data_IF_912359844440
#
_entry.id   IF_912359844440
#
_cell.length_a   1.000
_cell.length_b   1.000
_cell.length_c   1.000
_cell.angle_alpha   90.00
_cell.angle_beta   90.00
_cell.angle_gamma   90.00
#
_symmetry.space_group_name_H-M   'P 1'
#
loop_
_entity.id
_entity.type
_entity.pdbx_description
1 polymer ?
#
# COMPACT_ATOMS: atom_id res chain seq x y z
N UNK A 1 -5.26 44.78 33.00
CA UNK A 1 -4.52 43.21 33.15
C UNK A 1 -5.41 42.94 31.96
N UNK A 2 -6.75 42.69 31.29
CA UNK A 2 -7.10 42.39 30.36
C UNK A 2 -6.58 42.55 28.72
N UNK A 3 -6.08 44.17 28.61
CA UNK A 3 -5.03 44.58 28.00
C UNK A 3 -3.80 43.81 27.34
N UNK A 4 -3.12 43.64 28.58
CA UNK A 4 -1.66 42.56 29.08
C UNK A 4 -2.11 41.77 28.25
N UNK A 5 -2.76 40.67 28.79
CA UNK A 5 -2.94 39.27 28.33
C UNK A 5 -3.31 39.41 26.80
N UNK A 6 -4.41 40.03 26.40
CA UNK A 6 -4.56 40.32 24.63
C UNK A 6 -3.56 40.48 23.62
N UNK A 7 -2.23 40.97 24.36
CA UNK A 7 -1.15 41.62 23.97
C UNK A 7 -0.03 40.29 24.01
N UNK A 8 -0.31 39.94 24.89
CA UNK A 8 0.47 38.74 25.29
C UNK A 8 0.15 37.57 24.49
N UNK A 9 -1.38 37.31 24.19
CA UNK A 9 -2.18 35.93 23.61
C UNK A 9 -1.23 36.63 22.10
N UNK A 10 -1.53 37.79 21.04
CA UNK A 10 -0.93 38.04 19.97
C UNK A 10 0.24 38.22 19.65
N UNK A 11 1.27 38.33 20.51
CA UNK A 11 2.74 38.22 20.14
C UNK A 11 2.87 36.35 20.26
N UNK A 12 2.13 35.68 20.86
CA UNK A 12 2.58 33.79 20.79
C UNK A 12 1.64 33.43 19.74
N UNK A 13 0.52 34.18 19.07
CA UNK A 13 -0.05 33.76 17.81
C UNK A 13 1.21 34.49 16.59
N UNK A 14 1.67 35.57 16.62
CA UNK A 14 2.33 35.80 15.68
C UNK A 14 4.22 35.39 15.73
N UNK A 15 4.33 34.46 16.98
CA UNK A 15 5.54 33.77 16.73
C UNK A 15 5.40 32.52 16.23
N UNK A 16 4.03 32.10 16.24
CA UNK A 16 3.97 30.64 15.83
C UNK A 16 3.52 30.92 14.02
N UNK A 17 2.61 31.82 13.84
CA UNK A 17 2.79 32.24 12.29
C UNK A 17 4.03 32.22 11.40
N UNK A 18 4.93 33.12 12.36
CA UNK A 18 6.16 33.42 11.86
C UNK A 18 7.19 31.83 11.94
N UNK A 19 6.95 31.17 12.84
CA UNK A 19 7.76 29.81 12.80
C UNK A 19 6.73 29.06 11.81
N UNK A 20 6.12 29.06 11.59
CA UNK A 20 5.25 28.16 10.66
C UNK A 20 5.45 28.29 9.38
N UNK A 21 5.91 29.83 8.81
CA UNK A 21 6.19 30.18 7.63
C UNK A 21 7.50 30.28 7.69
N UNK A 22 8.24 30.17 8.51
CA UNK A 22 9.80 30.09 7.69
C UNK A 22 10.19 28.28 7.59
N UNK A 23 9.04 27.51 8.75
CA UNK A 23 9.12 25.96 8.23
C UNK A 23 8.85 25.58 6.73
N UNK A 24 7.86 26.21 6.30
CA UNK A 24 6.94 25.99 5.27
C UNK A 24 8.34 26.62 4.23
N UNK A 25 8.94 27.93 4.37
CA UNK A 25 10.19 28.39 3.13
C UNK A 25 11.32 27.40 2.77
N UNK A 26 11.41 26.69 4.26
CA UNK A 26 12.41 25.79 4.14
C UNK A 26 12.20 24.85 3.05
N UNK A 27 11.21 24.40 3.20
CA UNK A 27 11.03 23.35 2.27
C UNK A 27 10.09 23.15 0.86
N UNK A 28 9.96 24.45 0.58
CA UNK A 28 9.75 24.89 -0.65
C UNK A 28 10.97 24.82 -1.77
N UNK A 29 10.04 24.92 -2.66
CA UNK A 29 11.77 24.92 -3.75
C UNK A 29 12.39 26.10 -4.07
N UNK A 30 13.10 26.28 -4.47
CA UNK A 30 13.97 27.69 -4.40
C UNK A 30 13.45 29.10 -5.11
N UNK A 31 13.17 30.12 -4.29
CA UNK A 31 12.22 31.27 -4.47
C UNK A 31 12.90 32.52 -3.71
N UNK A 32 12.12 33.71 -3.83
CA UNK A 32 12.67 34.85 -2.79
C UNK A 32 12.80 34.86 -1.82
N UNK A 33 11.95 34.51 -0.91
CA UNK A 33 11.51 34.02 0.14
C UNK A 33 12.34 32.50 0.85
N UNK A 34 13.20 32.16 0.47
CA UNK A 34 14.02 31.09 0.39
C UNK A 34 14.96 31.55 1.85
N UNK A 35 15.19 30.82 2.92
CA UNK A 35 16.12 31.06 4.25
C UNK A 35 17.50 30.69 3.45
N UNK A 36 18.31 31.22 4.17
CA UNK A 36 19.47 30.97 4.09
C UNK A 36 20.16 29.44 4.19
N UNK A 37 20.90 28.59 3.64
CA UNK A 37 20.93 27.00 3.24
C UNK A 37 21.37 26.49 4.87
N UNK A 38 22.00 27.54 5.70
CA UNK A 38 22.86 27.59 7.13
C UNK A 38 21.07 27.11 8.00
N UNK A 39 20.41 28.14 7.74
CA UNK A 39 19.05 28.18 8.38
C UNK A 39 17.92 27.14 7.90
N UNK A 40 18.09 26.36 6.54
CA UNK A 40 17.33 25.27 6.35
C UNK A 40 17.73 24.25 6.95
N UNK A 41 19.26 23.98 6.23
CA UNK A 41 19.53 22.64 7.16
C UNK A 41 19.01 22.69 8.85
N UNK A 42 19.14 23.58 10.07
CA UNK A 42 18.58 23.76 11.45
C UNK A 42 17.36 23.33 10.97
N UNK A 43 16.72 23.76 10.17
CA UNK A 43 14.96 23.72 10.61
C UNK A 43 14.60 22.30 10.31
N UNK A 44 15.50 22.02 9.14
CA UNK A 44 15.42 20.53 8.89
C UNK A 44 15.39 19.37 9.58
N UNK A 45 16.73 19.79 10.26
CA UNK A 45 17.25 18.86 11.83
C UNK A 45 16.14 19.01 12.79
N UNK A 46 15.41 19.94 13.27
CA UNK A 46 14.22 20.20 14.13
C UNK A 46 12.85 19.78 13.84
N UNK A 47 12.58 19.78 12.27
CA UNK A 47 11.28 19.97 11.43
C UNK A 47 11.27 18.74 10.67
N UNK A 48 12.01 18.00 10.88
CA UNK A 48 11.97 16.84 9.84
C UNK A 48 10.22 16.56 9.19
N UNK A 49 10.54 17.25 8.15
CA UNK A 49 9.27 16.71 7.08
C UNK A 49 9.26 14.96 6.60
N UNK A 50 9.94 15.08 6.49
CA UNK A 50 9.84 13.52 6.23
C UNK A 50 10.31 12.40 7.28
N UNK A 51 9.64 11.52 8.20
CA UNK A 51 10.39 10.57 9.06
C UNK A 51 11.08 9.66 8.16
N UNK A 52 12.10 8.94 7.84
CA UNK A 52 12.48 7.97 7.26
C UNK A 52 11.11 6.97 7.59
N UNK A 53 10.97 6.74 5.93
CA UNK A 53 9.89 5.77 6.02
C UNK A 53 9.89 4.48 6.23
N UNK A 54 9.91 3.72 7.03
CA UNK A 54 10.00 1.94 7.08
C UNK A 54 9.25 1.43 5.71
N UNK A 55 9.64 2.11 4.53
CA UNK A 55 9.10 1.55 3.12
C UNK A 55 10.00 0.88 2.62
N UNK A 56 9.29 -0.41 2.67
CA UNK A 56 9.30 -2.15 1.97
C UNK A 56 10.04 -1.36 0.54
N UNK A 57 11.32 -2.11 0.51
CA UNK A 57 12.13 -2.03 -0.56
C UNK A 57 11.62 -2.13 -2.26
N UNK A 58 11.10 -1.04 -2.97
CA UNK A 58 10.42 -0.91 -3.79
C UNK A 58 10.84 -2.43 -5.11
N UNK A 59 11.69 -2.67 -4.79
CA UNK A 59 11.85 -4.38 -5.73
C UNK A 59 11.17 -5.59 -4.89
N UNK A 60 10.68 -5.10 -3.95
CA UNK A 60 10.02 -6.49 -3.02
C UNK A 60 9.12 -6.84 -4.33
N UNK A 61 8.51 -8.11 -4.18
CA UNK A 61 7.48 -8.88 -4.75
C UNK A 61 6.25 -8.46 -4.18
N UNK A 62 5.06 -7.96 -5.00
CA UNK A 62 4.03 -7.38 -5.51
C UNK A 62 3.10 -8.97 -4.89
N UNK A 63 2.06 -8.69 -4.33
CA UNK A 63 0.93 -9.53 -4.02
C UNK A 63 -0.55 -9.07 -4.34
N UNK A 64 -0.70 -9.74 -5.44
CA UNK A 64 -2.35 -9.68 -5.79
C UNK A 64 -3.20 -11.05 -5.61
N UNK A 65 -4.46 -10.39 -5.73
CA UNK A 65 -5.35 -11.48 -5.05
C UNK A 65 -6.45 -11.78 -5.88
N UNK A 66 -6.99 -12.77 -6.33
CA UNK A 66 -8.36 -12.74 -7.81
C UNK A 66 -8.81 -13.60 -7.10
N UNK A 67 -10.86 -12.89 -7.35
CA UNK A 67 -11.68 -14.14 -7.04
C UNK A 67 -11.84 -14.61 -8.55
N UNK A 68 -12.09 -16.15 -8.42
CA UNK A 68 -12.96 -16.62 -9.73
C UNK A 68 -14.72 -16.04 -9.57
N UNK A 69 -14.90 -15.79 -10.51
CA UNK A 69 -16.43 -14.77 -10.82
C UNK A 69 -17.00 -16.39 -11.72
N UNK A 70 -16.11 -16.97 -12.72
CA UNK A 70 -16.95 -17.83 -13.51
C UNK A 70 -15.91 -18.54 -14.12
N UNK A 71 -16.15 -20.04 -14.81
CA UNK A 71 -15.02 -20.43 -14.85
C UNK A 71 -14.23 -20.07 -16.09
N UNK A 72 -14.28 -18.67 -16.43
CA UNK A 72 -13.60 -17.66 -17.43
C UNK A 72 -13.26 -16.86 -16.99
N UNK A 73 -13.64 -16.18 -16.08
CA UNK A 73 -13.41 -14.71 -15.38
C UNK A 73 -13.36 -15.05 -14.54
N UNK A 74 -11.96 -13.74 -14.21
CA UNK A 74 -11.04 -13.78 -12.66
C UNK A 74 -11.06 -11.96 -12.87
N UNK A 75 -11.83 -11.80 -11.14
CA UNK A 75 -11.25 -10.36 -10.63
C UNK A 75 -10.82 -10.03 -9.86
N UNK A 76 -10.02 -9.09 -9.86
CA UNK A 76 -9.18 -8.71 -8.74
C UNK A 76 -10.18 -8.19 -6.93
N UNK A 77 -9.44 -9.70 -6.20
CA UNK A 77 -10.42 -9.03 -5.12
C UNK A 77 -9.85 -8.08 -4.16
N UNK A 78 -8.86 -7.27 -4.50
CA UNK A 78 -7.99 -5.80 -3.97
C UNK A 78 -9.01 -4.71 -4.58
N UNK A 79 -9.08 -3.90 -3.25
CA UNK A 79 -9.83 -3.10 -2.67
C UNK A 79 -9.09 -1.59 -3.30
N UNK A 80 -8.13 -1.81 -3.64
CA UNK A 80 -7.22 -0.38 -3.83
C UNK A 80 -7.40 0.02 -5.73
N UNK A 81 -6.96 1.24 -6.04
CA UNK A 81 -6.09 2.12 -4.87
C UNK A 81 -7.72 2.97 -4.27
N UNK A 82 -7.42 3.79 -3.28
CA UNK A 82 -8.13 4.27 -2.19
C UNK A 82 -9.02 5.45 -3.19
N UNK A 83 -8.61 5.72 -3.96
CA UNK A 83 -9.21 7.24 -4.64
C UNK A 83 -10.11 6.33 -6.02
N UNK A 84 -10.24 5.04 -6.10
CA UNK A 84 -11.38 4.72 -6.71
C UNK A 84 -12.64 4.82 -6.92
N UNK A 85 -13.70 5.15 -7.90
CA UNK A 85 -15.08 5.17 -7.81
C UNK A 85 -15.64 4.23 -7.20
N UNK A 86 -15.08 2.88 -6.57
CA UNK A 86 -15.28 1.67 -6.38
C UNK A 86 -15.44 2.08 -4.72
N UNK A 87 -14.51 2.53 -4.32
CA UNK A 87 -14.02 2.66 -2.95
C UNK A 87 -14.98 4.31 -2.45
N UNK A 88 -15.55 4.83 -3.10
CA UNK A 88 -16.13 6.41 -2.97
C UNK A 88 -14.99 6.88 -2.66
N UNK A 89 -13.78 7.22 -3.44
CA UNK A 89 -13.04 8.29 -3.20
C UNK A 89 -12.06 7.70 -1.90
N UNK A 90 -12.27 7.12 -1.09
CA UNK A 90 -11.74 6.71 -0.02
C UNK A 90 -12.70 6.98 1.20
N UNK A 91 -13.89 6.93 1.40
CA UNK A 91 -14.84 6.70 1.96
C UNK A 91 -15.15 5.39 2.49
N UNK A 92 -14.68 4.56 2.00
CA UNK A 92 -14.80 2.77 1.95
C UNK A 92 -13.75 2.78 2.67
N UNK A 93 -13.72 1.74 4.03
CA UNK A 93 -12.55 1.74 4.14
C UNK A 93 -11.98 0.54 4.71
N UNK A 94 -12.64 -0.11 3.82
CA UNK A 94 -12.35 -1.66 3.64
C UNK A 94 -10.76 -2.33 2.89
N UNK A 95 -10.42 -1.31 2.15
CA UNK A 95 -8.97 -1.60 1.85
C UNK A 95 -7.96 -1.32 2.68
N UNK A 96 -8.26 -0.45 3.66
CA UNK A 96 -7.19 -0.68 5.07
C UNK A 96 -7.11 -1.87 5.69
N UNK A 97 -8.36 -2.63 5.42
CA UNK A 97 -8.00 -4.14 6.40
C UNK A 97 -7.52 -5.09 5.85
N UNK A 98 -7.85 -4.90 4.47
CA UNK A 98 -8.04 -6.04 3.13
C UNK A 98 -6.32 -6.44 3.18
N UNK A 99 -5.29 -5.35 3.70
CA UNK A 99 -3.61 -5.46 3.97
C UNK A 99 -3.73 -6.57 5.14
N UNK A 100 -4.15 -6.03 6.41
CA UNK A 100 -4.39 -7.37 7.29
C UNK A 100 -4.82 -8.83 7.07
N UNK A 101 -5.57 -8.38 6.61
CA UNK A 101 -6.32 -9.93 6.13
C UNK A 101 -5.58 -10.70 5.27
N UNK A 102 -4.81 -10.11 4.37
CA UNK A 102 -3.81 -10.38 3.35
C UNK A 102 -3.18 -11.16 3.93
N UNK A 103 -1.98 -10.60 5.15
CA UNK A 103 -0.72 -10.73 5.66
C UNK A 103 -1.53 -12.43 7.12
N UNK A 104 -3.15 -12.40 7.75
CA UNK A 104 -3.38 -13.13 8.05
C UNK A 104 -3.18 -14.78 7.36
N UNK A 105 -3.78 -14.27 5.58
CA UNK A 105 -3.92 -15.42 5.06
C UNK A 105 -2.48 -15.91 4.61
N UNK A 106 -1.95 -15.05 4.68
CA UNK A 106 -0.20 -15.65 4.31
C UNK A 106 0.32 -16.11 5.48
N UNK A 107 0.14 -15.74 6.71
CA UNK A 107 0.72 -16.44 7.90
C UNK A 107 0.13 -17.55 8.30
N UNK A 108 -0.91 -18.53 7.61
CA UNK A 108 -1.12 -19.56 7.38
C UNK A 108 -0.66 -20.65 6.96
N UNK A 109 -0.29 -20.04 5.65
CA UNK A 109 0.79 -21.06 4.50
C UNK A 109 1.99 -21.21 5.43
N UNK A 110 2.25 -22.55 5.23
CA UNK A 110 3.21 -23.06 5.90
C UNK A 110 4.34 -21.95 4.99
N UNK A 111 5.74 -22.51 6.01
CA UNK A 111 6.77 -21.47 5.22
C UNK A 111 7.65 -22.11 4.02
N UNK A 112 6.94 -23.50 3.76
CA UNK A 112 7.24 -24.63 2.41
C UNK A 112 7.08 -23.87 1.18
N UNK A 113 8.57 -23.38 0.58
CA UNK A 113 7.70 -22.70 -0.49
C UNK A 113 7.45 -24.16 -1.71
N UNK A 114 7.37 -24.80 -1.40
CA UNK A 114 6.88 -25.86 -2.27
C UNK A 114 5.37 -25.72 -3.14
N UNK A 115 4.47 -24.98 -2.03
CA UNK A 115 2.88 -24.98 -2.38
C UNK A 115 2.76 -23.77 -3.21
N UNK A 116 4.19 -22.86 -3.90
CA UNK A 116 4.19 -22.04 -4.72
C UNK A 116 4.14 -22.63 -6.12
N UNK A 117 3.36 -22.24 -7.29
CA UNK A 117 3.66 -22.75 -8.14
C UNK A 117 4.27 -21.61 -9.31
N UNK A 118 5.15 -21.49 -9.99
CA UNK A 118 5.97 -20.86 -10.98
C UNK A 118 5.28 -20.79 -12.33
N UNK A 119 4.86 -19.37 -12.91
CA UNK A 119 4.92 -19.45 -14.23
C UNK A 119 5.51 -18.21 -14.51
N UNK A 120 6.59 -18.17 -16.16
CA UNK A 120 7.33 -17.66 -17.01
C UNK A 120 6.93 -17.16 -18.13
N UNK A 121 6.40 -16.31 -18.01
CA UNK A 121 5.86 -15.46 -19.08
C UNK A 121 4.39 -15.32 -19.76
N UNK A 122 3.62 -15.87 -18.42
CA UNK A 122 2.27 -15.51 -18.77
C UNK A 122 1.83 -14.51 -17.38
N UNK A 123 0.63 -13.59 -18.32
CA UNK A 123 0.07 -12.86 -17.36
C UNK A 123 -0.84 -13.64 -16.23
N UNK A 124 -1.06 -12.72 -15.05
CA UNK A 124 -1.94 -13.15 -13.90
C UNK A 124 -2.66 -14.43 -14.25
N UNK A 125 -4.07 -13.38 -15.27
CA UNK A 125 -5.48 -14.37 -15.63
C UNK A 125 -4.40 -15.73 -16.70
N UNK A 126 -3.82 -15.80 -17.39
CA UNK A 126 -2.50 -16.61 -18.32
C UNK A 126 -2.29 -17.64 -17.27
N UNK A 127 -1.58 -17.94 -15.96
CA UNK A 127 -1.25 -18.10 -15.21
C UNK A 127 -2.25 -19.07 -14.23
N UNK A 128 -3.35 -18.22 -13.82
CA UNK A 128 -4.22 -18.83 -12.99
C UNK A 128 -5.17 -20.18 -14.07
N UNK A 129 -4.91 -19.38 -15.41
CA UNK A 129 -5.87 -20.59 -16.47
C UNK A 129 -4.96 -22.05 -16.71
N UNK A 130 -3.22 -21.61 -16.66
CA UNK A 130 -2.62 -22.80 -16.75
C UNK A 130 -2.28 -23.89 -15.51
N UNK A 131 -2.53 -23.01 -14.19
CA UNK A 131 -2.04 -23.76 -13.09
C UNK A 131 -3.93 -24.36 -12.66
N UNK A 132 -5.59 -24.24 -13.40
CA UNK A 132 -6.12 -24.79 -12.84
C UNK A 132 -6.44 -25.80 -11.79
N UNK A 133 -5.97 -26.54 -12.03
CA UNK A 133 -5.85 -27.80 -11.62
C UNK A 133 -5.08 -27.93 -9.98
N UNK A 134 -4.58 -26.99 -9.47
CA UNK A 134 -3.62 -26.70 -8.38
C UNK A 134 -4.43 -27.78 -7.53
N UNK A 135 -4.10 -27.91 -6.32
CA UNK A 135 -5.15 -28.13 -5.03
C UNK A 135 -5.44 -26.93 -4.64
N UNK A 136 -6.40 -26.95 -3.70
CA UNK A 136 -6.62 -25.81 -3.29
C UNK A 136 -6.01 -25.98 -1.56
N UNK A 137 -5.54 -24.78 -1.00
CA UNK A 137 -5.22 -25.02 0.63
C UNK A 137 -6.17 -24.35 1.12
N UNK A 138 -6.78 -25.20 2.33
CA UNK A 138 -7.94 -24.55 3.50
C UNK A 138 -7.22 -23.47 4.47
N UNK A 139 -7.83 -22.44 3.93
CA UNK A 139 -7.11 -21.15 5.67
C UNK A 139 -8.37 -21.38 5.87
N UNK A 140 -8.27 -19.78 6.86
CA UNK A 140 -9.51 -19.00 8.00
C UNK A 140 -9.41 -17.70 7.90
N UNK A 141 -10.40 -16.84 7.64
CA UNK A 141 -10.48 -15.56 8.01
C UNK A 141 -11.03 -15.10 9.15
N UNK A 142 -10.90 -14.75 10.19
CA UNK A 142 -11.47 -14.50 11.09
C UNK A 142 -11.48 -13.43 11.84
N UNK A 143 -11.47 -12.16 10.64
CA UNK A 143 -11.51 -11.06 10.96
C UNK A 143 -13.33 -10.84 11.23
N UNK A 144 -13.45 -10.03 11.81
CA UNK A 144 -15.08 -9.38 12.32
C UNK A 144 -15.55 -8.64 11.11
N UNK A 145 -15.09 -8.42 10.15
CA UNK A 145 -15.68 -8.02 8.70
C UNK A 145 -15.05 -8.64 7.69
N UNK A 146 -14.53 -9.46 7.23
CA UNK A 146 -13.62 -10.30 6.33
C UNK A 146 -14.17 -10.28 4.81
N UNK A 147 -13.41 -9.95 4.11
CA UNK A 147 -13.33 -9.36 2.33
C UNK A 147 -12.31 -10.12 1.53
N UNK A 148 -11.84 -10.92 1.70
CA UNK A 148 -11.73 -11.71 0.86
C UNK A 148 -11.74 -13.40 1.77
N UNK A 149 -13.05 -13.63 1.42
CA UNK A 149 -13.62 -15.18 1.62
C UNK A 149 -13.88 -16.07 0.17
N UNK A 150 -13.66 -17.70 0.49
CA UNK A 150 -14.25 -18.55 -0.67
C UNK A 150 -12.70 -18.92 -1.45
N UNK A 151 -13.04 -19.13 -2.80
CA UNK A 151 -11.65 -19.91 -3.49
C UNK A 151 -11.48 -18.42 -4.08
N UNK A 152 -9.93 -17.95 -3.76
CA UNK A 152 -8.96 -17.30 -4.33
C UNK A 152 -7.71 -17.77 -4.71
N UNK A 153 -7.14 -16.96 -5.44
CA UNK A 153 -5.70 -17.10 -5.64
C UNK A 153 -4.74 -15.85 -5.38
N UNK A 154 -4.03 -16.57 -5.08
CA UNK A 154 -2.58 -15.16 -4.74
C UNK A 154 -1.64 -15.36 -5.27
N UNK A 155 -1.21 -14.33 -5.76
CA UNK A 155 -0.35 -14.01 -6.70
C UNK A 155 0.72 -13.63 -6.18
N UNK A 156 1.92 -13.65 -6.31
CA UNK A 156 3.29 -13.00 -5.90
C UNK A 156 4.02 -12.93 -7.48
N UNK A 157 4.85 -11.26 -7.27
CA UNK A 157 5.14 -11.65 -8.72
C UNK A 157 6.16 -10.39 -8.22
N UNK A 158 7.43 -10.13 -9.22
CA UNK A 158 8.58 -9.09 -9.13
C UNK A 158 8.00 -8.35 -9.91
N UNK A 159 8.45 -6.83 -9.50
CA UNK A 159 7.69 -5.53 -9.91
C UNK A 159 8.79 -5.29 -11.39
N UNK A 160 8.27 -5.29 -12.40
CA UNK A 160 8.49 -4.45 -13.48
C UNK A 160 9.99 -3.31 -12.77
N UNK A 161 10.78 -3.89 -13.44
CA UNK A 161 11.91 -2.88 -13.00
C UNK A 161 11.62 -1.46 -13.83
N UNK A 162 11.85 -0.28 -13.09
CA UNK A 162 11.12 1.19 -13.86
C UNK A 162 11.79 1.49 -15.63
N UNK A 163 12.87 1.18 -15.54
CA UNK A 163 13.73 1.13 -17.07
C UNK A 163 12.72 0.20 -18.12
N UNK A 164 12.25 -0.51 -17.57
CA UNK A 164 11.35 -1.47 -18.61
C UNK A 164 9.78 -1.21 -18.40
N UNK A 165 9.67 -0.02 -17.77
CA UNK A 165 7.95 0.18 -17.35
C UNK A 165 7.54 0.22 -18.76
N UNK A 166 7.62 0.95 -19.71
CA UNK A 166 7.18 1.07 -21.69
C UNK A 166 6.83 -0.44 -21.77
N UNK A 167 7.64 -1.33 -21.67
CA UNK A 167 7.83 -2.84 -22.31
C UNK A 167 7.04 -3.45 -21.96
N UNK A 168 6.64 -4.34 -22.65
CA UNK A 168 5.54 -5.21 -22.59
C UNK A 168 6.24 -6.42 -22.06
N UNK A 169 7.44 -6.36 -20.71
CA UNK A 169 8.00 -7.48 -20.19
C UNK A 169 7.52 -8.15 -19.17
N UNK A 170 6.60 -9.47 -19.12
CA UNK A 170 6.23 -10.23 -18.40
C UNK A 170 7.17 -10.59 -17.20
N UNK A 171 7.17 -10.10 -16.25
CA UNK A 171 7.98 -10.72 -14.93
C UNK A 171 7.82 -12.05 -14.48
N UNK A 172 8.54 -12.96 -14.43
CA UNK A 172 8.41 -14.16 -13.75
C UNK A 172 7.16 -13.55 -11.88
N UNK A 173 6.21 -15.08 -12.62
CA UNK A 173 5.30 -14.86 -11.45
C UNK A 173 4.92 -16.22 -10.29
N UNK A 174 4.68 -16.22 -9.02
CA UNK A 174 4.00 -17.66 -8.60
C UNK A 174 2.60 -16.92 -7.78
N UNK A 175 2.31 -18.53 -7.74
CA UNK A 175 0.87 -18.46 -7.48
C UNK A 175 0.68 -19.61 -6.23
N UNK A 176 -0.62 -19.14 -5.63
CA UNK A 176 -1.37 -20.20 -4.65
C UNK A 176 -2.57 -20.39 -4.60
N UNK A 177 -3.46 -21.64 -4.63
CA UNK A 177 -5.02 -21.26 -4.80
C UNK A 177 -5.10 -21.68 -2.90
N UNK A 178 -6.18 -20.79 -2.81
CA UNK A 178 -6.44 -20.68 -1.05
C UNK A 178 -8.11 -21.37 -1.62
N UNK A 179 -8.69 -21.67 -0.29
CA UNK A 179 -10.48 -22.03 -0.28
C UNK A 179 -10.65 -21.18 1.30
N UNK A 180 -10.72 -20.08 1.14
CA UNK A 180 -10.78 -19.39 2.40
C UNK A 180 -12.15 -19.39 3.54
N UNK A 181 -12.11 -20.21 4.37
CA UNK A 181 -13.63 -20.15 5.51
C UNK A 181 -13.43 -18.66 5.98
N UNK A 182 -14.16 -18.17 5.89
CA UNK A 182 -14.76 -16.83 6.80
C UNK A 182 -15.84 -17.22 7.34
N UNK A 183 -15.50 -16.36 9.10
CA UNK A 183 -16.35 -16.46 10.36
C UNK A 183 -17.50 -15.37 9.92
N UNK A 184 -18.62 -15.74 9.42
CA UNK A 184 -20.35 -14.58 9.30
C UNK A 184 -20.51 -14.31 11.37
#
# INVERSE_FOLDING_TARGET
>A
MRSLVLLFKLLIAFSWVWVIGLVAASYLPHNPLSPSHRVKVIIQAFFPQGWGFFTRNPRDVEGFVYFQQDTATYLSALRIPNAAAVNLLGLRRDSRTQGAEYGLLLSQLEKDTSIWVGCKGLSHIECIKFRRDISAIKVSNNKKKPTLCGPIWIIVQEPVPWAWYQSAAKMPLKLVKLDVECLN
#
